data_IF_762098916325
#
_entry.id   IF_762098916325
#
_cell.length_a   1.000
_cell.length_b   1.000
_cell.length_c   1.000
_cell.angle_alpha   90.00
_cell.angle_beta   90.00
_cell.angle_gamma   90.00
#
_symmetry.space_group_name_H-M   'P 1'
#
loop_
_entity.id
_entity.type
_entity.pdbx_description
1 polymer ?
#
# COMPACT_ATOMS: atom_id res chain seq x y z
N UNK A 1 -65.27 -10.81 -39.24
CA UNK A 1 -65.77 -10.12 -38.22
C UNK A 1 -64.46 -9.53 -37.62
N UNK A 2 -64.33 -8.18 -37.49
CA UNK A 2 -63.26 -7.45 -37.14
C UNK A 2 -63.50 -7.41 -35.69
N UNK A 3 -62.19 -7.15 -34.97
CA UNK A 3 -62.26 -6.80 -33.90
C UNK A 3 -60.78 -6.74 -32.92
N UNK A 4 -59.93 -5.65 -33.21
CA UNK A 4 -59.09 -4.58 -32.68
C UNK A 4 -58.15 -5.45 -31.20
N UNK A 5 -57.09 -4.48 -31.81
CA UNK A 5 -55.95 -4.45 -30.87
C UNK A 5 -55.98 -3.03 -30.19
N UNK A 6 -55.20 -2.89 -28.93
CA UNK A 6 -55.16 -1.70 -28.47
C UNK A 6 -55.20 -2.63 -26.97
N UNK A 7 -54.02 -2.25 -25.96
CA UNK A 7 -53.00 -0.82 -26.16
C UNK A 7 -51.80 -1.55 -24.95
N UNK A 8 -50.89 -1.09 -25.41
CA UNK A 8 -49.34 -0.44 -24.36
C UNK A 8 -50.21 -0.57 -22.89
N UNK A 9 -49.13 -0.64 -22.03
CA UNK A 9 -48.91 -0.78 -20.29
C UNK A 9 -47.51 -0.81 -20.23
N UNK A 10 -46.73 -0.04 -19.87
CA UNK A 10 -45.13 0.08 -19.12
C UNK A 10 -45.17 -0.31 -17.50
N UNK A 11 -44.20 -0.80 -17.89
CA UNK A 11 -43.21 -0.92 -16.61
C UNK A 11 -42.63 -1.92 -15.94
N UNK A 12 -41.84 -2.92 -16.58
CA UNK A 12 -40.98 -2.85 -15.88
C UNK A 12 -39.45 -2.43 -15.34
N UNK A 13 -40.16 -1.73 -14.20
CA UNK A 13 -38.75 -1.34 -13.17
C UNK A 13 -38.40 -2.85 -12.54
N UNK A 14 -37.19 -3.11 -12.38
CA UNK A 14 -36.37 -3.89 -11.48
C UNK A 14 -35.27 -5.11 -12.47
N UNK A 15 -34.22 -4.48 -12.82
CA UNK A 15 -33.15 -5.19 -11.99
C UNK A 15 -32.01 -3.61 -12.05
N UNK A 16 -32.16 -3.04 -11.05
CA UNK A 16 -30.92 -2.35 -10.40
C UNK A 16 -29.66 -3.17 -10.48
N UNK A 17 -28.95 -3.22 -11.37
CA UNK A 17 -27.68 -3.87 -11.42
C UNK A 17 -27.27 -2.77 -10.21
N UNK A 18 -27.21 -3.43 -9.75
CA UNK A 18 -25.75 -3.63 -7.88
C UNK A 18 -24.91 -3.68 -8.70
N UNK A 19 -24.56 -2.79 -9.09
CA UNK A 19 -22.76 -3.06 -9.23
C UNK A 19 -21.99 -3.18 -7.84
N UNK A 20 -22.55 -4.37 -7.08
CA UNK A 20 -21.79 -4.46 -6.48
C UNK A 20 -20.04 -4.37 -6.13
N UNK A 21 -19.96 -3.32 -5.33
CA UNK A 21 -18.15 -3.02 -5.64
C UNK A 21 -17.71 -4.04 -4.87
N UNK A 22 -18.14 -5.12 -4.35
CA UNK A 22 -16.98 -6.92 -4.20
C UNK A 22 -15.97 -6.02 -4.67
N UNK A 23 -15.06 -5.20 -3.34
CA UNK A 23 -13.79 -5.32 -3.15
C UNK A 23 -12.95 -6.49 -3.45
N UNK A 24 -12.72 -6.88 -4.42
CA UNK A 24 -12.21 -8.47 -4.47
C UNK A 24 -11.02 -8.21 -3.25
N UNK A 25 -11.01 -9.43 -2.27
CA UNK A 25 -10.28 -9.97 -1.19
C UNK A 25 -9.61 -10.55 -1.90
N UNK A 26 -8.37 -9.86 -2.58
CA UNK A 26 -7.04 -10.93 -3.16
C UNK A 26 -6.64 -10.71 -2.22
N UNK A 27 -7.00 -12.45 -1.43
CA UNK A 27 -5.99 -13.05 -1.12
C UNK A 27 -4.65 -13.25 -1.84
N UNK A 28 -3.60 -12.59 -1.71
CA UNK A 28 -2.42 -12.86 -2.79
C UNK A 28 -2.03 -14.43 -2.43
N UNK A 29 -2.08 -15.16 -3.02
CA UNK A 29 -1.41 -16.70 -2.46
C UNK A 29 0.06 -16.80 -2.53
N UNK A 30 0.57 -16.43 -1.70
CA UNK A 30 2.06 -16.56 -1.11
C UNK A 30 2.67 -17.96 -1.81
N UNK A 31 3.23 -18.08 -2.91
CA UNK A 31 3.51 -19.09 -3.02
C UNK A 31 4.79 -19.12 -3.91
N UNK A 32 6.09 -20.22 -4.17
CA UNK A 32 7.27 -20.24 -5.07
C UNK A 32 6.85 -20.42 -6.10
N UNK A 33 7.90 -20.59 -7.40
CA UNK A 33 7.92 -21.21 -8.30
C UNK A 33 7.02 -22.38 -9.03
N UNK A 34 7.01 -23.28 -7.47
CA UNK A 34 6.76 -24.79 -7.52
C UNK A 34 5.23 -24.78 -7.20
N UNK A 35 4.67 -23.64 -6.55
CA UNK A 35 3.13 -23.33 -6.55
C UNK A 35 2.88 -23.68 -4.52
N UNK A 36 4.27 -23.66 -4.05
CA UNK A 36 3.88 -24.05 -2.19
C UNK A 36 4.45 -22.73 -1.67
N UNK A 37 3.45 -22.74 -0.53
CA UNK A 37 3.56 -21.88 0.06
C UNK A 37 4.94 -20.90 0.63
N UNK A 38 5.52 -19.70 0.26
CA UNK A 38 6.12 -18.91 0.78
C UNK A 38 6.72 -17.86 1.56
N UNK A 39 7.17 -17.66 2.63
CA UNK A 39 7.55 -16.63 3.52
C UNK A 39 8.22 -15.65 2.78
N UNK A 40 7.76 -14.62 2.45
CA UNK A 40 8.67 -13.25 2.04
C UNK A 40 9.45 -12.87 3.00
N UNK A 41 10.15 -12.20 3.08
CA UNK A 41 10.67 -11.03 3.73
C UNK A 41 10.86 -10.02 3.41
N UNK A 42 10.21 -8.92 3.85
CA UNK A 42 10.39 -7.18 3.44
C UNK A 42 11.72 -6.96 3.33
N UNK A 43 12.18 -6.02 2.59
CA UNK A 43 13.50 -5.34 2.63
C UNK A 43 13.42 -4.28 3.50
N UNK A 44 14.56 -4.10 4.24
CA UNK A 44 14.34 -3.32 5.49
C UNK A 44 15.77 -2.21 5.01
N UNK A 45 15.35 -1.02 4.98
CA UNK A 45 16.42 0.38 4.91
C UNK A 45 15.99 1.34 3.42
N UNK A 46 15.21 2.54 3.80
CA UNK A 46 14.60 2.72 2.66
C UNK A 46 15.93 3.41 1.62
N UNK A 47 17.15 3.49 2.29
CA UNK A 47 18.05 3.88 1.45
C UNK A 47 18.65 2.67 0.72
N UNK A 48 18.63 1.71 1.09
CA UNK A 48 19.74 0.53 0.19
C UNK A 48 18.73 -0.69 0.25
N UNK A 49 18.08 -1.00 1.11
CA UNK A 49 17.10 -2.17 0.55
C UNK A 49 16.56 -2.63 -0.87
N UNK A 50 16.75 -3.68 -1.26
CA UNK A 50 16.56 -3.69 -2.41
C UNK A 50 15.54 -5.65 -1.84
N UNK A 51 14.42 -5.98 -3.07
CA UNK A 51 13.76 -6.94 -2.91
C UNK A 51 14.58 -7.85 -4.52
N UNK A 52 15.00 -8.77 -4.38
CA UNK A 52 15.70 -9.35 -4.97
C UNK A 52 14.54 -10.48 -5.80
N UNK A 53 14.50 -10.43 -7.18
CA UNK A 53 13.26 -11.32 -7.39
C UNK A 53 13.81 -12.70 -8.98
N UNK A 54 13.22 -13.51 -9.38
CA UNK A 54 14.11 -14.35 -10.24
C UNK A 54 14.23 -13.48 -11.74
N UNK A 55 13.29 -11.98 -11.63
CA UNK A 55 13.52 -11.96 -13.37
C UNK A 55 14.16 -10.01 -13.30
N UNK A 56 14.63 -9.48 -11.61
CA UNK A 56 15.06 -8.32 -11.50
C UNK A 56 15.03 -8.01 -10.31
N UNK A 57 15.58 -6.78 -10.16
CA UNK A 57 15.37 -6.11 -8.38
C UNK A 57 14.12 -5.20 -8.43
N UNK A 58 13.51 -5.07 -7.75
CA UNK A 58 13.08 -3.82 -6.97
C UNK A 58 13.19 -2.88 -5.59
N UNK A 59 13.37 -1.97 -5.88
CA UNK A 59 14.41 -0.96 -4.93
C UNK A 59 13.75 -0.03 -5.01
N UNK A 60 13.92 1.51 -3.92
CA UNK A 60 13.58 2.08 -4.04
C UNK A 60 14.83 3.40 -4.70
N UNK A 61 14.58 4.44 -5.55
CA UNK A 61 15.80 5.70 -5.75
C UNK A 61 15.36 6.95 -5.25
N UNK A 62 15.34 7.82 -4.60
CA UNK A 62 14.53 8.79 -3.34
C UNK A 62 14.09 8.80 -2.72
N UNK A 63 12.44 9.01 -4.06
CA UNK A 63 11.33 8.69 -3.11
C UNK A 63 10.11 7.64 -4.09
N UNK A 64 10.50 7.36 -5.09
CA UNK A 64 10.20 6.48 -6.28
C UNK A 64 10.72 5.05 -6.35
N UNK A 65 9.84 4.48 -6.47
CA UNK A 65 9.88 2.85 -7.17
C UNK A 65 10.22 2.52 -8.27
N UNK A 66 11.57 1.72 -8.07
CA UNK A 66 11.87 1.27 -9.61
C UNK A 66 12.65 -0.15 -9.59
N UNK A 67 12.89 -0.69 -11.11
CA UNK A 67 12.70 -2.30 -11.31
C UNK A 67 14.00 -2.12 -11.82
N UNK A 68 14.70 -2.76 -11.91
CA UNK A 68 16.00 -3.07 -12.70
C UNK A 68 15.63 -4.78 -13.24
N UNK A 69 15.40 -4.74 -14.38
CA UNK A 69 15.00 -5.90 -15.46
C UNK A 69 16.57 -6.38 -15.85
N UNK A 70 16.59 -8.16 -15.40
CA UNK A 70 17.59 -8.67 -16.02
C UNK A 70 18.01 -9.03 -16.99
N UNK A 71 17.01 -8.95 -18.24
CA UNK A 71 16.54 -9.25 -19.18
C UNK A 71 17.67 -8.35 -20.16
N UNK A 72 16.92 -7.03 -20.25
CA UNK A 72 17.57 -5.94 -20.98
C UNK A 72 18.84 -5.34 -20.00
N UNK A 73 19.09 -5.82 -19.02
CA UNK A 73 20.13 -4.80 -17.86
C UNK A 73 19.61 -3.30 -17.50
N UNK A 74 18.42 -2.94 -17.55
CA UNK A 74 17.98 -1.48 -16.94
C UNK A 74 16.89 -1.41 -16.51
N UNK A 75 17.09 -0.22 -15.80
CA UNK A 75 16.58 0.12 -14.58
C UNK A 75 15.38 0.92 -15.12
N UNK A 76 14.06 1.34 -14.58
CA UNK A 76 12.94 1.78 -14.78
C UNK A 76 11.85 2.32 -13.37
N UNK A 77 11.55 3.55 -13.52
CA UNK A 77 10.32 4.02 -12.85
C UNK A 77 9.41 3.03 -13.06
N UNK A 78 8.53 2.89 -12.07
CA UNK A 78 7.52 1.81 -12.11
C UNK A 78 6.28 2.77 -12.49
N UNK A 79 6.35 3.36 -13.05
CA UNK A 79 5.29 4.04 -13.64
C UNK A 79 5.64 4.66 -15.35
N UNK A 80 4.58 4.02 -16.10
CA UNK A 80 3.95 4.35 -17.18
C UNK A 80 3.66 5.38 -18.27
N UNK A 81 3.62 6.46 -17.22
CA UNK A 81 3.57 7.95 -17.77
C UNK A 81 4.95 8.50 -18.46
N UNK A 82 4.87 8.57 -19.43
CA UNK A 82 6.24 9.16 -20.56
C UNK A 82 6.72 10.45 -19.64
N UNK A 83 8.17 9.96 -19.60
CA UNK A 83 8.72 11.03 -18.52
C UNK A 83 8.19 11.63 -16.95
N UNK A 84 8.10 10.16 -16.62
CA UNK A 84 7.77 10.56 -15.34
C UNK A 84 8.18 10.95 -14.27
N UNK A 85 7.87 12.39 -13.70
CA UNK A 85 8.85 13.44 -12.81
C UNK A 85 8.04 13.60 -11.72
N UNK A 86 6.94 13.01 -11.30
CA UNK A 86 6.19 13.23 -10.22
C UNK A 86 6.86 12.63 -8.77
N UNK A 87 7.10 13.48 -8.09
CA UNK A 87 7.60 13.38 -6.82
C UNK A 87 6.18 13.35 -5.83
N UNK A 88 4.88 13.00 -5.87
CA UNK A 88 3.84 13.25 -5.14
C UNK A 88 3.02 12.00 -5.89
N UNK A 89 1.93 12.02 -4.96
CA UNK A 89 0.85 10.57 -4.73
C UNK A 89 -0.26 10.88 -6.08
N UNK A 90 0.76 11.56 -7.10
CA UNK A 90 0.08 11.73 -9.13
C UNK A 90 0.95 10.50 -9.49
N UNK A 91 1.82 10.05 -8.97
CA UNK A 91 2.75 9.00 -9.31
C UNK A 91 2.45 7.84 -8.79
N UNK A 92 2.06 6.64 -9.94
CA UNK A 92 1.73 5.42 -9.14
C UNK A 92 2.78 4.61 -8.80
N UNK A 93 4.48 5.15 -8.89
CA UNK A 93 5.38 4.93 -8.52
C UNK A 93 6.16 5.79 -7.03
N UNK A 94 5.61 6.31 -6.63
CA UNK A 94 5.91 7.29 -5.75
C UNK A 94 5.94 6.59 -4.30
N UNK A 95 6.30 6.15 -3.60
CA UNK A 95 6.57 5.53 -2.58
C UNK A 95 7.01 7.18 -0.82
N UNK A 96 7.30 8.03 -1.51
CA UNK A 96 6.83 9.17 -0.02
C UNK A 96 8.56 8.63 0.31
N UNK A 97 8.58 9.28 1.36
CA UNK A 97 10.25 10.01 2.30
C UNK A 97 9.73 8.25 2.95
N UNK A 98 10.42 7.72 3.82
CA UNK A 98 10.63 6.36 4.84
C UNK A 98 10.01 5.17 4.60
N UNK A 99 9.62 5.10 2.99
CA UNK A 99 8.93 3.88 2.54
C UNK A 99 9.86 2.50 2.65
N UNK A 100 9.60 1.08 3.46
CA UNK A 100 10.05 0.28 3.84
C UNK A 100 9.11 -1.06 3.53
N UNK A 101 9.54 -2.08 4.07
CA UNK A 101 9.15 -3.77 4.40
C UNK A 101 8.82 -4.24 2.32
N UNK A 102 9.66 -3.66 1.55
CA UNK A 102 9.64 -4.39 0.06
C UNK A 102 9.57 -5.37 -0.27
N UNK A 103 8.24 -5.78 -0.79
CA UNK A 103 8.01 -7.43 -1.07
C UNK A 103 7.60 -7.44 -2.90
N UNK A 104 8.28 -8.37 -3.78
CA UNK A 104 7.50 -8.41 -4.74
C UNK A 104 7.23 -9.70 -5.21
N UNK A 105 5.67 -9.68 -5.10
CA UNK A 105 4.89 -10.96 -5.72
C UNK A 105 4.21 -11.21 -6.74
N UNK A 106 4.65 -12.28 -7.90
CA UNK A 106 4.09 -12.01 -8.63
C UNK A 106 3.99 -10.55 -9.76
N UNK A 107 3.24 -10.17 -10.21
CA UNK A 107 2.63 -8.96 -10.43
C UNK A 107 2.08 -7.59 -9.70
N UNK A 108 2.77 -8.43 -8.27
CA UNK A 108 2.43 -7.05 -7.30
C UNK A 108 3.42 -6.89 -6.02
N UNK A 109 4.07 -5.52 -6.08
CA UNK A 109 4.85 -4.96 -5.25
C UNK A 109 3.87 -4.74 -4.06
N UNK A 110 4.63 -4.67 -3.10
CA UNK A 110 3.89 -4.31 -1.37
C UNK A 110 5.35 -3.56 -0.77
N UNK A 111 4.43 -2.54 0.21
CA UNK A 111 5.75 -1.70 1.03
C UNK A 111 5.02 -0.80 1.41
N UNK A 112 5.48 -0.32 2.81
CA UNK A 112 4.99 0.57 4.06
C UNK A 112 5.51 1.97 3.27
N UNK A 113 4.43 2.85 4.15
CA UNK A 113 4.67 4.09 3.67
C UNK A 113 3.97 4.89 5.31
N UNK A 114 4.82 6.15 5.53
CA UNK A 114 3.97 7.10 6.46
C UNK A 114 2.69 8.02 5.99
N UNK A 115 1.76 7.64 6.15
CA UNK A 115 0.73 8.40 5.59
C UNK A 115 0.74 10.00 5.83
N UNK A 116 0.26 10.74 5.13
CA UNK A 116 0.65 12.15 5.30
C UNK A 116 0.11 12.61 6.01
N UNK A 117 0.52 13.64 6.51
CA UNK A 117 -0.20 14.32 7.45
C UNK A 117 -0.67 13.35 8.44
N UNK A 118 -0.20 12.70 8.91
CA UNK A 118 -0.51 11.49 10.33
C UNK A 118 0.47 10.83 10.60
N UNK A 119 0.40 10.20 12.30
CA UNK A 119 1.07 9.44 12.54
C UNK A 119 0.71 7.54 11.89
N UNK A 120 -0.13 7.57 11.47
CA UNK A 120 -0.54 6.55 11.01
C UNK A 120 0.51 6.20 9.60
N UNK A 121 0.80 4.36 9.79
CA UNK A 121 0.99 3.86 8.11
C UNK A 121 0.84 3.31 6.90
N UNK A 122 0.68 3.94 5.82
CA UNK A 122 0.23 2.48 5.35
C UNK A 122 0.34 1.97 4.31
N UNK A 123 -0.28 0.30 4.37
CA UNK A 123 0.59 -1.03 3.43
C UNK A 123 -0.39 -0.27 2.14
N UNK A 124 0.72 -0.25 1.15
CA UNK A 124 0.27 -0.03 -0.18
C UNK A 124 0.73 -1.54 -1.24
N UNK A 125 -0.48 -1.49 -1.91
CA UNK A 125 0.22 -2.46 -3.00
C UNK A 125 0.05 -1.38 -4.38
N UNK A 126 1.25 -1.75 -5.29
CA UNK A 126 1.23 -1.87 -6.52
C UNK A 126 0.85 -3.25 -7.78
N UNK A 127 0.17 -3.12 -8.67
CA UNK A 127 -0.34 -3.60 -9.48
C UNK A 127 1.02 -3.38 -10.94
N UNK A 128 2.15 -4.06 -10.76
CA UNK A 128 3.07 -3.48 -11.65
C UNK A 128 2.83 -3.65 -13.54
N UNK A 129 2.23 -4.54 -13.52
CA UNK A 129 1.35 -4.74 -14.89
C UNK A 129 0.05 -3.52 -15.46
N UNK A 130 -0.47 -3.62 -14.48
CA UNK A 130 -1.46 -2.71 -14.38
C UNK A 130 -1.17 -0.89 -14.41
N UNK A 131 -0.20 -0.90 -13.74
CA UNK A 131 0.39 0.22 -12.89
C UNK A 131 -1.12 1.11 -12.70
N UNK A 132 -1.48 0.50 -11.69
CA UNK A 132 -2.13 1.12 -10.44
C UNK A 132 -2.02 0.42 -9.30
N UNK A 133 -2.32 1.74 -8.39
CA UNK A 133 -1.85 1.55 -6.92
C UNK A 133 -2.97 1.62 -5.85
N UNK A 134 -2.90 1.20 -4.48
CA UNK A 134 -4.09 1.12 -3.81
C UNK A 134 -2.92 1.18 -1.99
N UNK A 135 -3.93 1.99 -0.85
CA UNK A 135 -4.05 1.12 0.09
C UNK A 135 -4.98 0.24 0.24
N UNK A 136 -4.48 -1.16 1.21
CA UNK A 136 -4.52 -2.01 2.01
C UNK A 136 -5.26 -1.62 2.96
N UNK A 137 -4.57 -0.77 3.57
CA UNK A 137 -5.22 -0.36 5.00
C UNK A 137 -3.90 0.51 6.09
N UNK A 138 -4.44 1.14 6.92
CA UNK A 138 -3.66 1.79 7.60
C UNK A 138 -3.25 1.11 8.76
N UNK A 139 -2.34 1.39 9.99
CA UNK A 139 -1.62 0.94 10.80
C UNK A 139 -1.28 1.81 11.66
N UNK A 140 -1.44 2.06 12.97
CA UNK A 140 -1.48 3.08 13.49
C UNK A 140 -2.74 4.02 14.24
N UNK A 141 -2.55 5.38 15.18
CA UNK A 141 -3.52 6.29 15.36
C UNK A 141 -3.71 7.03 14.01
N UNK A 142 -4.93 7.62 13.87
CA UNK A 142 -5.05 8.38 12.83
C UNK A 142 -5.00 9.82 13.54
N UNK A 143 -4.29 10.41 14.08
CA UNK A 143 -4.19 11.87 14.74
C UNK A 143 -3.41 12.17 15.96
N UNK A 144 -3.05 13.91 16.14
CA UNK A 144 -2.28 13.84 16.82
C UNK A 144 -2.13 14.02 17.96
N UNK A 145 -2.62 13.65 18.68
CA UNK A 145 -3.27 13.03 20.26
C UNK A 145 -2.45 13.01 21.07
N UNK A 146 -2.21 13.24 22.22
CA UNK A 146 -1.56 13.06 23.27
C UNK A 146 -2.10 11.97 23.74
N UNK A 147 -0.87 10.98 24.71
CA UNK A 147 -1.79 9.79 26.07
C UNK A 147 -1.74 8.73 24.89
N UNK A 148 -1.54 8.45 23.93
CA UNK A 148 -1.46 7.39 22.90
C UNK A 148 0.12 6.76 22.31
N UNK A 149 -0.12 5.56 22.12
CA UNK A 149 0.86 4.68 21.64
C UNK A 149 0.81 5.00 19.78
N UNK A 150 1.91 5.26 19.72
CA UNK A 150 2.33 5.22 17.59
C UNK A 150 2.93 4.69 17.08
N UNK A 151 2.91 4.29 15.93
CA UNK A 151 4.08 3.87 14.75
C UNK A 151 5.07 4.66 14.69
N UNK A 152 6.14 4.22 15.41
CA UNK A 152 7.47 5.20 15.54
C UNK A 152 8.42 4.77 14.18
N UNK A 153 8.14 2.95 13.92
CA UNK A 153 8.95 2.81 12.92
C UNK A 153 8.23 1.15 12.57
N UNK A 154 8.23 0.51 11.14
CA UNK A 154 8.33 -1.00 10.88
C UNK A 154 9.88 -1.45 10.80
N UNK A 155 10.01 -2.29 11.81
CA UNK A 155 11.40 -2.82 11.48
C UNK A 155 11.35 -4.11 10.55
N UNK A 156 10.48 -5.30 11.11
CA UNK A 156 10.41 -6.25 10.14
C UNK A 156 9.08 -6.46 9.36
N UNK A 157 9.03 -6.94 8.13
CA UNK A 157 7.86 -7.59 7.47
C UNK A 157 7.94 -8.83 7.23
N UNK A 158 6.92 -9.67 7.16
CA UNK A 158 6.73 -11.43 6.35
C UNK A 158 5.41 -11.08 5.99
N UNK A 159 5.56 -11.73 4.49
CA UNK A 159 4.78 -12.24 3.82
C UNK A 159 3.95 -13.36 3.85
N UNK A 160 2.67 -13.85 4.55
CA UNK A 160 2.64 -15.49 4.15
C UNK A 160 1.16 -15.73 4.72
N UNK A 161 0.32 -16.29 3.37
CA UNK A 161 -1.04 -16.72 3.22
C UNK A 161 -2.08 -15.48 3.56
N UNK A 162 -1.81 -14.96 2.67
CA UNK A 162 -2.84 -13.46 2.47
C UNK A 162 -2.84 -12.42 3.95
N UNK A 163 -1.09 -12.81 4.72
CA UNK A 163 -1.03 -12.12 6.14
C UNK A 163 0.08 -11.21 5.48
N UNK A 164 0.12 -10.37 6.36
CA UNK A 164 1.77 -9.28 6.71
C UNK A 164 1.64 -9.78 8.04
N UNK A 165 2.65 -9.90 8.80
CA UNK A 165 3.35 -10.13 9.57
C UNK A 165 4.35 -8.56 10.08
N UNK A 166 4.36 -8.43 11.20
CA UNK A 166 4.94 -7.40 11.55
C UNK A 166 5.50 -7.36 12.82
N UNK A 167 7.16 -6.50 12.52
CA UNK A 167 7.85 -6.09 13.85
C UNK A 167 7.44 -4.77 13.98
N UNK A 168 7.05 -4.26 14.80
CA UNK A 168 7.08 -2.42 14.58
C UNK A 168 7.77 -1.88 16.28
N UNK A 169 8.23 -0.87 16.51
CA UNK A 169 8.28 -0.05 17.43
C UNK A 169 7.48 0.60 17.90
N UNK A 170 7.05 0.99 18.36
CA UNK A 170 5.96 1.77 19.78
C UNK A 170 6.30 3.06 20.07
N UNK A 171 6.11 4.11 20.29
CA UNK A 171 6.70 5.08 21.11
C UNK A 171 5.04 5.38 21.73
N UNK A 172 5.44 5.57 23.26
CA UNK A 172 4.15 6.14 23.87
C UNK A 172 4.13 8.23 23.54
N UNK A 173 3.41 8.55 22.70
CA UNK A 173 3.80 9.99 23.05
C UNK A 173 2.86 10.66 24.17
N UNK A 174 3.64 11.27 25.38
CA UNK A 174 3.15 11.76 26.23
C UNK A 174 2.91 13.47 26.49
N UNK A 175 2.15 13.91 27.07
CA UNK A 175 1.99 15.48 27.41
C UNK A 175 3.29 15.86 27.94
N UNK A 176 3.94 16.64 27.62
CA UNK A 176 5.11 17.49 27.96
C UNK A 176 4.89 18.31 29.31
N UNK A 177 4.89 17.77 30.16
CA UNK A 177 4.27 18.16 31.63
C UNK A 177 5.47 19.88 31.71
N UNK A 178 4.77 21.13 31.55
CA UNK A 178 4.96 22.07 31.38
C UNK A 178 6.04 22.57 32.79
N UNK A 179 7.21 21.81 32.75
CA UNK A 179 7.86 22.31 33.84
C UNK A 179 8.16 23.89 34.18
N UNK A 180 7.87 24.55 33.71
CA UNK A 180 7.59 26.06 33.53
C UNK A 180 6.80 26.41 34.75
N UNK A 181 5.50 25.34 34.91
CA UNK A 181 4.11 25.56 36.01
C UNK A 181 4.57 25.37 37.23
N UNK A 182 5.50 24.58 37.63
CA UNK A 182 6.06 23.63 38.80
C UNK A 182 6.96 24.62 39.68
N UNK A 183 7.45 26.06 39.42
CA UNK A 183 8.71 26.55 39.58
C UNK A 183 7.93 27.84 40.15
N UNK A 184 6.90 28.54 40.12
CA UNK A 184 5.75 29.32 40.29
C UNK A 184 5.16 29.17 41.34
N UNK A 185 5.40 28.16 42.11
CA UNK A 185 3.88 27.82 43.14
C UNK A 185 5.21 26.93 44.60
N UNK A 186 6.57 27.55 44.84
CA UNK A 186 7.14 27.31 45.56
C UNK A 186 8.16 28.45 46.34
#
# INVERSE_FOLDING_TARGET
MKNKICYFGAAICILLSLSSCQKEQINPDWKNENGEPTVLRGSQNPETAVCVHEKGVFFISSSTLCYYDYDSGDSYVLCSKPNCMHENNECVAYAGNNATGFALYGDHAFYFRPKEDSQAWELVRINIQEQYSEVLTEIGADGDEMEQWIVSGITDSYYYGGKVWLHMNLTYQSVEEDWWNSIMVS
#
